data_IF_757535796883
#
_entry.id   IF_757535796883
#
_cell.length_a   1.000
_cell.length_b   1.000
_cell.length_c   1.000
_cell.angle_alpha   90.00
_cell.angle_beta   90.00
_cell.angle_gamma   90.00
#
_symmetry.space_group_name_H-M   'P 1'
#
loop_
_entity.id
_entity.type
_entity.pdbx_description
1 polymer ?
#
# COMPACT_ATOMS: atom_id res chain seq x y z
N UNK A 1 -16.21 4.53 19.97
CA UNK A 1 -15.18 6.36 19.87
C UNK A 1 -14.96 5.67 18.58
N UNK A 2 -15.36 6.31 17.41
CA UNK A 2 -15.62 6.16 16.05
C UNK A 2 -13.78 7.10 15.76
N UNK A 3 -12.70 6.81 16.52
CA UNK A 3 -11.62 7.04 16.15
C UNK A 3 -11.63 7.23 14.10
N UNK A 4 -11.98 8.03 13.87
CA UNK A 4 -11.98 8.60 12.11
C UNK A 4 -10.54 8.15 11.76
N UNK A 5 -9.67 7.27 11.58
CA UNK A 5 -8.13 6.46 11.36
C UNK A 5 -8.10 7.43 10.58
N UNK A 6 -7.16 8.18 9.70
CA UNK A 6 -6.80 9.12 8.80
C UNK A 6 -6.36 8.56 7.60
N UNK A 7 -7.46 7.95 6.35
CA UNK A 7 -7.43 7.56 5.20
C UNK A 7 -6.63 8.46 4.21
N UNK A 8 -6.58 9.65 4.56
CA UNK A 8 -5.90 10.37 3.37
C UNK A 8 -4.51 9.93 2.93
N UNK A 9 -4.43 10.19 1.59
CA UNK A 9 -2.95 9.25 0.98
C UNK A 9 -2.59 10.81 -0.40
N UNK A 10 -1.49 11.13 -0.48
CA UNK A 10 -0.97 11.79 -1.59
C UNK A 10 -0.15 10.66 -1.91
N UNK A 11 -0.34 11.22 -3.85
CA UNK A 11 0.05 10.56 -4.75
C UNK A 11 0.99 11.66 -5.88
N UNK A 12 2.59 11.15 -6.40
CA UNK A 12 3.41 11.85 -7.15
C UNK A 12 3.45 10.70 -8.01
N UNK A 13 3.45 11.42 -9.31
CA UNK A 13 3.52 10.60 -10.15
C UNK A 13 4.86 10.10 -11.10
N UNK A 14 5.77 10.57 -10.29
CA UNK A 14 7.25 10.00 -10.36
C UNK A 14 6.85 8.59 -9.34
N UNK A 15 6.44 8.81 -8.25
CA UNK A 15 6.68 7.63 -7.08
C UNK A 15 5.61 6.34 -8.28
N UNK A 16 4.28 6.61 -8.50
CA UNK A 16 4.00 5.60 -9.15
C UNK A 16 4.11 5.30 -10.16
N UNK A 17 5.40 5.80 -10.94
CA UNK A 17 6.07 5.50 -12.01
C UNK A 17 7.01 4.31 -11.62
N UNK A 18 8.00 4.89 -10.24
CA UNK A 18 8.76 4.13 -9.91
C UNK A 18 8.13 3.02 -9.39
N UNK A 19 6.72 2.64 -8.79
CA UNK A 19 6.05 1.61 -8.09
C UNK A 19 5.63 1.02 -8.86
N UNK A 20 5.30 1.03 -10.59
CA UNK A 20 3.68 0.91 -11.40
C UNK A 20 4.25 -0.69 -11.88
N UNK A 21 5.44 -1.87 -11.61
CA UNK A 21 6.40 -2.84 -11.67
C UNK A 21 4.52 -3.56 -10.46
N UNK A 22 4.42 -3.10 -9.65
CA UNK A 22 2.91 -3.64 -8.93
C UNK A 22 1.78 -3.50 -9.06
N UNK A 23 1.46 -2.65 -10.12
CA UNK A 23 0.43 -2.41 -10.89
C UNK A 23 -0.79 -3.25 -11.16
N UNK A 24 -0.24 -4.62 -11.74
CA UNK A 24 -0.68 -5.77 -12.43
C UNK A 24 -1.63 -6.43 -10.77
N UNK A 25 -0.72 -6.28 -9.66
CA UNK A 25 -1.53 -6.61 -8.35
C UNK A 25 -2.84 -6.18 -8.34
N UNK A 26 -3.07 -4.93 -8.49
CA UNK A 26 -4.52 -4.22 -8.86
C UNK A 26 -5.32 -4.02 -9.65
N UNK A 27 -5.10 -4.86 -10.80
CA UNK A 27 -5.63 -5.02 -11.92
C UNK A 27 -4.97 -4.26 -12.90
N UNK A 28 -4.26 -3.03 -12.83
CA UNK A 28 -3.76 -2.52 -14.00
C UNK A 28 -2.97 -2.97 -14.80
N UNK A 29 -2.81 -3.06 -15.67
CA UNK A 29 -1.70 -3.82 -17.07
C UNK A 29 -1.68 -3.42 -17.87
N UNK A 30 -0.24 -3.57 -18.33
CA UNK A 30 0.33 -2.93 -19.78
C UNK A 30 1.44 -2.01 -19.41
N UNK A 31 2.06 -0.97 -20.13
CA UNK A 31 3.06 -0.24 -19.92
C UNK A 31 2.94 1.44 -18.67
N UNK A 32 3.77 1.37 -17.96
CA UNK A 32 3.78 3.09 -17.27
C UNK A 32 3.97 4.07 -18.55
N UNK A 33 2.98 4.74 -18.26
CA UNK A 33 1.94 5.89 -19.20
C UNK A 33 0.89 6.49 -18.47
N UNK A 34 0.63 7.64 -18.51
CA UNK A 34 -0.01 8.70 -17.71
C UNK A 34 -1.10 8.16 -17.60
N UNK A 35 -2.16 7.04 -18.53
CA UNK A 35 -3.48 6.70 -18.70
C UNK A 35 -3.32 5.42 -17.76
N UNK A 36 -2.33 4.73 -17.67
CA UNK A 36 -2.12 3.70 -16.60
C UNK A 36 -1.59 3.63 -15.57
N UNK A 37 -1.01 5.13 -15.72
CA UNK A 37 -0.68 5.76 -13.89
C UNK A 37 -1.54 6.42 -13.47
N UNK A 38 -2.83 7.11 -13.71
CA UNK A 38 -4.06 7.48 -13.17
C UNK A 38 -4.93 6.17 -12.83
N UNK A 39 -5.05 5.46 -13.59
CA UNK A 39 -5.58 3.83 -13.34
C UNK A 39 -5.42 3.39 -11.90
N UNK A 40 -3.68 2.98 -11.90
CA UNK A 40 -2.82 2.82 -10.82
C UNK A 40 -3.16 3.52 -9.29
N UNK A 41 -2.89 5.04 -9.98
CA UNK A 41 -3.70 6.09 -8.34
C UNK A 41 -5.06 5.76 -8.08
N UNK A 42 -5.85 5.31 -8.56
CA UNK A 42 -7.13 5.24 -8.68
C UNK A 42 -7.43 3.91 -7.99
N UNK A 43 -6.78 3.01 -8.50
CA UNK A 43 -6.93 1.33 -7.83
C UNK A 43 -6.24 1.43 -5.91
N UNK A 44 -5.47 2.08 -5.99
CA UNK A 44 -4.70 2.51 -5.06
C UNK A 44 -5.65 3.10 -3.58
N UNK A 45 -6.47 4.25 -4.96
CA UNK A 45 -7.21 5.01 -3.74
C UNK A 45 -8.54 4.05 -3.03
N UNK A 46 -8.97 3.56 -4.03
CA UNK A 46 -10.18 2.30 -3.76
C UNK A 46 -9.77 1.31 -2.91
N UNK A 47 -8.52 0.78 -2.79
CA UNK A 47 -7.48 0.42 -1.78
C UNK A 47 -8.03 0.69 -0.41
N UNK A 48 -7.38 1.92 -0.26
CA UNK A 48 -7.17 2.84 0.51
C UNK A 48 -8.50 3.02 1.60
N UNK A 49 -9.40 4.03 0.72
CA UNK A 49 -10.91 3.95 1.16
C UNK A 49 -11.37 2.80 1.92
N UNK A 50 -11.24 1.69 1.27
CA UNK A 50 -12.26 0.53 1.23
C UNK A 50 -12.37 0.11 2.69
N UNK A 51 -13.77 -0.14 3.34
CA UNK A 51 -14.24 -0.49 4.92
C UNK A 51 -13.32 -1.72 4.98
N UNK A 52 -12.95 -2.70 4.14
CA UNK A 52 -12.45 -3.73 4.10
C UNK A 52 -11.01 -3.86 4.51
N UNK A 53 -10.71 -2.61 3.84
CA UNK A 53 -8.81 -2.47 4.49
C UNK A 53 -8.60 -1.33 5.91
N UNK A 54 -7.50 -2.68 6.42
CA UNK A 54 -7.37 -2.18 7.90
C UNK A 54 -6.41 -1.37 7.94
N UNK A 55 -6.12 -0.22 8.70
CA UNK A 55 -4.65 0.29 9.24
C UNK A 55 -3.96 -0.39 10.34
N UNK A 56 -2.75 -0.52 9.72
CA UNK A 56 -2.07 -1.14 10.32
C UNK A 56 -0.55 0.18 10.69
N UNK A 57 -0.33 0.47 11.74
CA UNK A 57 0.88 1.38 12.31
C UNK A 57 2.23 0.29 12.38
N UNK A 58 3.09 0.56 11.65
CA UNK A 58 3.97 0.18 11.52
C UNK A 58 5.82 0.47 11.24
N UNK A 59 6.30 -0.37 10.71
CA UNK A 59 7.36 0.04 10.03
C UNK A 59 7.69 -0.80 8.33
N UNK A 60 8.21 0.00 7.62
CA UNK A 60 8.66 -0.66 6.16
C UNK A 60 10.04 -0.23 6.44
N UNK A 61 10.82 -0.79 6.17
CA UNK A 61 12.64 -1.24 5.91
C UNK A 61 13.02 -0.14 7.11
N UNK A 62 12.72 -0.54 7.99
CA UNK A 62 12.90 0.42 9.43
C UNK A 62 12.23 1.38 9.22
N UNK A 63 11.49 2.24 8.70
CA UNK A 63 11.17 3.88 8.83
C UNK A 63 9.32 3.36 8.77
N UNK A 64 9.14 4.17 10.03
CA UNK A 64 7.39 4.50 10.90
C UNK A 64 6.55 4.48 9.39
N UNK A 65 5.60 4.04 8.79
CA UNK A 65 4.51 4.06 8.40
C UNK A 65 2.99 3.42 8.76
N UNK A 66 2.02 3.85 7.72
CA UNK A 66 0.86 3.37 7.85
C UNK A 66 0.59 2.09 6.41
N UNK A 67 0.35 0.80 6.83
CA UNK A 67 0.07 -0.15 6.05
C UNK A 67 -1.41 -0.06 5.85
N UNK A 68 -2.07 -0.17 4.82
CA UNK A 68 -3.61 -0.12 4.56
C UNK A 68 -3.47 -1.92 4.17
N UNK A 69 -3.73 -2.71 5.00
CA UNK A 69 -4.06 -4.80 4.60
C UNK A 69 -5.45 -4.62 4.34
N UNK A 70 -5.90 -5.33 3.18
CA UNK A 70 -6.65 -6.33 3.30
C UNK A 70 -6.48 -7.53 2.84
N UNK A 71 -6.84 -8.36 4.16
CA UNK A 71 -6.39 -9.55 4.67
C UNK A 71 -6.97 -10.79 3.86
N UNK A 72 -8.19 -10.64 3.06
CA UNK A 72 -8.30 -11.67 2.33
C UNK A 72 -7.63 -11.73 0.86
N UNK A 73 -7.21 -10.52 0.37
CA UNK A 73 -6.93 -10.56 -0.94
C UNK A 73 -5.26 -10.25 -0.84
N UNK A 74 -4.47 -10.21 0.46
CA UNK A 74 -3.40 -9.68 0.61
C UNK A 74 -2.65 -8.74 0.08
N UNK A 75 -4.08 -7.43 -0.73
CA UNK A 75 -3.43 -6.55 -1.23
C UNK A 75 -2.48 -5.35 0.25
N UNK A 76 -1.20 -4.71 -0.14
CA UNK A 76 -1.45 -3.89 0.67
C UNK A 76 -0.97 -2.81 -0.09
N UNK A 77 -0.89 -1.14 0.85
CA UNK A 77 -0.39 -0.12 0.51
C UNK A 77 0.25 0.42 1.36
N UNK A 78 1.11 1.14 1.04
CA UNK A 78 2.45 1.50 2.48
C UNK A 78 2.15 3.24 2.04
N UNK A 79 1.94 4.12 3.15
CA UNK A 79 1.68 5.65 3.67
C UNK A 79 2.83 5.84 4.25
N UNK A 80 3.56 6.81 4.17
CA UNK A 80 4.52 7.55 5.22
C UNK A 80 3.88 8.21 6.36
N UNK A 81 4.31 8.71 7.40
CA UNK A 81 3.90 9.65 8.92
C UNK A 81 2.92 10.77 7.76
N UNK A 82 3.71 11.51 6.97
CA UNK A 82 3.63 12.80 6.09
C UNK A 82 1.88 12.68 5.51
N UNK A 83 1.71 11.14 5.22
CA UNK A 83 0.44 11.05 4.21
C UNK A 83 0.86 10.34 2.60
N UNK A 84 2.23 10.62 2.35
CA UNK A 84 2.74 10.15 1.26
C UNK A 84 2.74 8.81 0.70
N UNK A 85 2.68 8.78 0.15
CA UNK A 85 2.46 6.96 -0.69
C UNK A 85 3.79 6.74 -0.81
N UNK A 86 4.37 5.78 -0.52
CA UNK A 86 5.35 4.52 -0.91
C UNK A 86 5.70 3.32 -1.52
N UNK A 87 4.96 2.84 -1.31
CA UNK A 87 4.66 1.32 -2.26
C UNK A 87 3.00 0.65 -2.08
N UNK A 88 3.09 -0.30 -3.01
CA UNK A 88 2.10 -0.95 -2.67
C UNK A 88 2.24 -2.44 -3.75
N UNK A 89 1.84 -3.80 -2.63
CA UNK A 89 1.60 -5.13 -3.95
C UNK A 89 0.90 -6.16 -2.96
N UNK A 90 0.79 -6.84 -3.59
CA UNK A 90 0.24 -8.57 -2.25
C UNK A 90 0.82 -8.79 -2.30
N UNK A 91 0.82 -9.34 -0.71
CA UNK A 91 1.87 -9.74 0.60
C UNK A 91 1.61 -11.12 0.23
N UNK A 92 2.93 -12.01 0.10
CA UNK A 92 2.50 -13.27 -0.13
C UNK A 92 1.71 -13.90 1.78
N UNK A 93 1.32 -14.86 2.23
CA UNK A 93 0.51 -15.22 2.97
C UNK A 93 1.45 -15.16 4.52
N UNK A 94 2.86 -15.57 4.18
CA UNK A 94 4.44 -14.95 5.80
C UNK A 94 4.22 -13.72 5.53
N UNK A 95 4.48 -12.74 4.74
CA UNK A 95 4.35 -11.18 4.62
C UNK A 95 2.90 -11.09 5.57
N UNK A 96 2.03 -11.23 5.07
CA UNK A 96 0.73 -10.71 5.86
C UNK A 96 0.68 -11.00 6.81
N UNK A 97 0.81 -12.40 7.56
CA UNK A 97 0.89 -12.94 8.38
C UNK A 97 2.27 -12.14 9.80
N UNK A 98 2.87 -12.02 9.40
CA UNK A 98 3.85 -10.69 9.62
C UNK A 98 3.85 -9.88 9.49
N UNK A 99 3.12 -8.80 8.69
CA UNK A 99 2.63 -7.44 8.75
C UNK A 99 1.55 -7.27 10.27
N UNK A 100 0.31 -8.12 9.98
CA UNK A 100 -0.82 -8.32 10.76
C UNK A 100 -0.56 -8.28 12.05
N UNK A 101 0.82 -9.14 12.42
CA UNK A 101 1.05 -9.76 13.97
C UNK A 101 1.98 -8.42 14.34
N UNK A 102 3.01 -8.08 13.17
CA UNK A 102 4.15 -6.91 13.80
C UNK A 102 4.35 -5.30 13.17
N UNK A 103 3.02 -5.11 12.42
CA UNK A 103 3.22 -4.38 11.97
C UNK A 103 4.59 -4.08 10.51
N UNK A 104 5.44 -5.11 10.70
CA UNK A 104 6.89 -5.29 10.37
C UNK A 104 6.56 -5.50 8.61
N UNK A 105 7.38 -4.91 7.64
CA UNK A 105 7.64 -5.59 6.22
C UNK A 105 8.97 -4.87 5.82
N UNK A 106 9.94 -5.74 4.86
CA UNK A 106 11.20 -5.06 4.51
C UNK A 106 11.96 -5.30 4.90
N UNK A 107 12.42 -6.10 5.91
CA UNK A 107 13.04 -6.22 6.91
C UNK A 107 14.12 -7.32 6.49
N UNK A 108 14.25 -7.71 5.66
CA UNK A 108 15.33 -9.17 5.20
C UNK A 108 16.62 -8.95 5.54
N UNK A 109 16.93 -9.57 6.45
CA UNK A 109 18.69 -9.62 6.60
C UNK A 109 18.95 -10.94 5.87
N UNK A 110 19.64 -10.07 4.15
CA UNK A 110 20.59 -11.20 4.03
C UNK A 110 21.39 -11.50 4.99
#
# INVERSE_FOLDING_TARGET
>A
MDINEDRSIQFRIKQLQHTFRHAASFGVVGNANLKTLFAFQRALRRHVESPSTLLRKGYYRNRPVTHFVDIDSGLNVIRSLSGDYLSAWRLSSLQLEYVIRTGRLGGGTS
#
